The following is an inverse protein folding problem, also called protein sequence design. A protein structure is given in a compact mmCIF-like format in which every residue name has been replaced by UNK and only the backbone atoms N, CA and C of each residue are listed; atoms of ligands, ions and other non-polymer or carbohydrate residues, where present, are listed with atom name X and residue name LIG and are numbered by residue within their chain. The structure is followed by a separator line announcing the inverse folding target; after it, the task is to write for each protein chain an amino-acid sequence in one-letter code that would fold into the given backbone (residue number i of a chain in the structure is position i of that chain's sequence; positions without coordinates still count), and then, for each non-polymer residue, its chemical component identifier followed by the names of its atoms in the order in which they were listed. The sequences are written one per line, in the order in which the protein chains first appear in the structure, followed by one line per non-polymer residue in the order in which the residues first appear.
data_IF_650184485723
#
_entry.id   IF_650184485723
#
_cell.length_a   1.000
_cell.length_b   1.000
_cell.length_c   1.000
_cell.angle_alpha   90.00
_cell.angle_beta   90.00
_cell.angle_gamma   90.00
#
_symmetry.space_group_name_H-M   'P 1'
#
loop_
_entity.id
_entity.type
_entity.pdbx_description
1 polymer ?
#
# COMPACT_ATOMS: atom_id res chain seq x y z
N UNK A 1 26.86 -5.92 -15.23
CA UNK A 1 25.46 -6.39 -15.69
C UNK A 1 24.47 -7.22 -14.90
N UNK A 2 25.08 -8.34 -14.60
CA UNK A 2 24.16 -9.41 -14.00
C UNK A 2 24.72 -8.92 -12.34
N UNK A 3 24.92 -8.67 -12.04
CA UNK A 3 25.11 -8.20 -10.41
C UNK A 3 23.82 -7.77 -9.66
N UNK A 4 23.93 -6.50 -10.58
CA UNK A 4 22.74 -5.54 -10.49
C UNK A 4 21.04 -5.79 -10.52
N UNK A 5 20.98 -6.49 -11.21
CA UNK A 5 19.55 -6.77 -11.68
C UNK A 5 19.01 -7.45 -10.26
N UNK A 6 19.61 -8.13 -9.54
CA UNK A 6 18.75 -8.85 -8.39
C UNK A 6 18.52 -7.64 -7.54
N UNK A 7 18.69 -6.58 -7.58
CA UNK A 7 18.72 -5.62 -6.24
C UNK A 7 17.32 -5.42 -6.71
N UNK A 8 17.39 -4.46 -8.28
CA UNK A 8 16.87 -3.76 -8.97
C UNK A 8 15.18 -5.31 -8.60
N UNK A 9 15.21 -6.09 -9.36
CA UNK A 9 14.28 -7.25 -9.09
C UNK A 9 13.66 -6.97 -7.67
N UNK A 10 14.87 -6.90 -6.38
CA UNK A 10 14.15 -7.18 -4.98
C UNK A 10 13.41 -5.80 -4.83
N UNK A 11 13.87 -4.67 -5.08
CA UNK A 11 13.45 -3.32 -5.08
C UNK A 11 11.98 -3.32 -5.87
N UNK A 12 11.76 -3.39 -6.93
CA UNK A 12 10.71 -3.27 -7.66
C UNK A 12 9.63 -4.33 -6.95
N UNK A 13 9.69 -5.91 -6.58
CA UNK A 13 9.42 -6.55 -5.98
C UNK A 13 8.27 -6.20 -5.29
N UNK A 14 9.01 -5.50 -4.03
CA UNK A 14 8.44 -4.77 -2.37
C UNK A 14 7.74 -3.56 -3.15
N UNK A 15 7.66 -2.93 -4.28
CA UNK A 15 7.44 -1.75 -4.51
C UNK A 15 5.49 -2.03 -5.40
N UNK A 16 5.97 -3.24 -5.55
CA UNK A 16 4.57 -3.64 -7.13
C UNK A 16 3.71 -4.17 -5.62
N UNK A 17 4.20 -5.13 -5.29
CA UNK A 17 3.70 -5.85 -4.30
C UNK A 17 2.62 -4.58 -3.06
N UNK A 18 3.66 -3.64 -2.30
CA UNK A 18 3.09 -3.01 -1.72
C UNK A 18 1.72 -1.60 -2.59
N UNK A 19 2.09 -1.31 -3.64
CA UNK A 19 0.84 -0.70 -4.20
C UNK A 19 -0.20 -1.35 -4.60
N UNK A 20 0.05 -3.21 -4.86
CA UNK A 20 -1.36 -3.91 -5.23
C UNK A 20 -1.85 -3.79 -3.55
N UNK A 21 -1.43 -4.02 -2.85
CA UNK A 21 -1.92 -4.81 -1.65
C UNK A 21 -2.86 -3.03 -1.22
N UNK A 22 -2.33 -1.76 -1.07
CA UNK A 22 -2.82 -0.85 -0.92
C UNK A 22 -4.15 -0.38 -1.37
N UNK A 23 -3.98 -0.88 -3.16
CA UNK A 23 -5.07 -0.70 -3.96
C UNK A 23 -6.24 -1.39 -3.17
N UNK A 24 -6.14 -2.38 -3.09
CA UNK A 24 -6.73 -3.30 -2.94
C UNK A 24 -7.54 -2.86 -1.59
N UNK A 25 -7.11 -2.31 -0.67
CA UNK A 25 -7.34 -1.87 0.73
C UNK A 25 -8.56 -0.34 0.38
N UNK A 26 -8.00 0.76 -0.70
CA UNK A 26 -8.94 1.24 -0.91
C UNK A 26 -9.58 1.21 -1.61
N UNK A 27 -9.75 0.05 -2.39
CA UNK A 27 -11.13 -0.70 -3.03
C UNK A 27 -11.83 -0.96 -2.03
N UNK A 28 -11.70 -1.51 -1.07
CA UNK A 28 -12.41 -2.35 0.32
C UNK A 28 -12.98 -0.75 0.85
N UNK A 29 -12.37 0.08 1.35
CA UNK A 29 -12.84 1.09 2.10
C UNK A 29 -13.80 1.81 1.21
N UNK A 30 -13.60 2.18 -0.27
CA UNK A 30 -14.41 2.66 -1.06
C UNK A 30 -16.23 2.10 -0.87
N UNK A 31 -16.01 0.76 -1.02
CA UNK A 31 -17.07 0.02 -1.00
C UNK A 31 -17.63 -0.16 0.42
N UNK A 32 -17.17 -0.02 1.54
CA UNK A 32 -17.65 -0.16 2.55
C UNK A 32 -18.60 1.30 2.79
N UNK A 33 -17.68 2.05 2.51
CA UNK A 33 -18.53 3.69 2.41
C UNK A 33 -19.89 3.59 1.50
N UNK A 34 -19.81 2.85 0.40
CA UNK A 34 -21.10 3.05 0.05
C UNK A 34 -22.00 2.38 0.53
N UNK A 35 -21.75 1.13 0.61
CA UNK A 35 -22.78 0.14 1.72
C UNK A 35 -23.28 0.63 2.55
N UNK A 36 -22.16 1.16 3.70
CA UNK A 36 -23.04 1.94 4.35
C UNK A 36 -23.63 3.35 4.61
N UNK A 37 -23.62 3.78 3.11
CA UNK A 37 -24.39 4.80 2.89
C UNK A 37 -26.10 4.46 2.78
N UNK A 38 -26.01 3.36 1.65
CA UNK A 38 -27.13 2.71 1.65
C UNK A 38 -28.13 1.92 2.43
N UNK A 39 -27.11 1.57 3.09
CA UNK A 39 -27.77 1.11 4.47
C UNK A 39 -28.51 2.18 4.99
N UNK A 40 -28.04 3.16 5.33
CA UNK A 40 -28.32 4.16 6.30
C UNK A 40 -29.53 5.27 5.30
N UNK A 41 -29.30 5.08 4.36
CA UNK A 41 -30.40 5.51 3.44
C UNK A 41 -31.63 4.69 3.14
N UNK A 42 -31.22 3.43 3.67
CA UNK A 42 -32.78 2.45 3.13
C UNK A 42 -32.92 2.32 5.01
N UNK A 43 -32.64 2.76 5.66
CA UNK A 43 -32.42 2.65 7.24
C UNK A 43 -33.71 4.13 7.33
N UNK A 44 -33.53 5.27 6.46
CA UNK A 44 -34.29 5.94 6.50
C UNK A 44 -35.28 6.49 6.02
N UNK A 45 -35.74 5.36 4.55
CA UNK A 45 -36.93 5.29 4.43
C UNK A 45 -38.18 4.56 5.45
N UNK A 46 -37.61 3.93 6.58
CA UNK A 46 -38.38 3.30 7.24
C UNK A 46 -38.63 4.54 8.44
N UNK A 47 -37.77 5.37 8.76
CA UNK A 47 -38.42 6.76 9.67
C UNK A 47 -39.37 7.17 8.50
N UNK A 48 -38.43 7.71 7.57
CA UNK A 48 -39.74 8.54 6.78
C UNK A 48 -41.07 7.72 6.31
N UNK A 49 -41.54 6.34 6.29
CA UNK A 49 -42.74 6.11 6.02
C UNK A 49 -44.15 6.62 7.71
N UNK A 50 -42.88 6.43 8.64
CA UNK A 50 -43.44 6.61 9.89
C UNK A 50 -43.79 7.83 10.23
N UNK A 51 -43.25 8.97 9.61
CA UNK A 51 -43.46 10.60 9.88
C UNK A 51 -44.56 10.85 8.72
N UNK A 52 -44.47 10.13 7.28
CA UNK A 52 -45.58 10.62 6.31
C UNK A 52 -47.11 10.18 7.73
N UNK A 53 -47.33 9.09 8.00
CA UNK A 53 -48.21 8.41 8.40
C UNK A 53 -48.19 8.95 9.80
N UNK A 54 -47.21 9.19 10.96
CA UNK A 54 -47.65 10.58 11.23
C UNK A 54 -48.13 11.84 11.66
N UNK A 55 -47.98 12.64 10.14
CA UNK A 55 -48.17 13.82 9.96
C UNK A 55 -49.50 13.46 9.39
N UNK A 56 -50.07 12.83 8.57
CA UNK A 56 -51.40 12.22 7.94
C UNK A 56 -52.25 12.62 9.10
N UNK A 57 -51.82 11.58 10.45
CA UNK A 57 -52.76 11.42 11.58
C UNK A 57 -52.87 12.82 12.28
N UNK A 58 -52.13 13.54 12.03
CA UNK A 58 -51.98 14.54 12.83
C UNK A 58 -53.00 15.77 11.30
N UNK A 59 -53.01 16.01 10.77
CA UNK A 59 -53.59 16.69 9.66
C UNK A 59 -55.14 16.02 9.42
N UNK A 60 -55.19 14.89 9.80
CA UNK A 60 -56.58 14.29 9.79
C UNK A 60 -57.48 14.77 11.44
N UNK A 61 -56.57 14.91 12.57
CA UNK A 61 -57.74 15.80 13.45
C UNK A 61 -57.22 16.36 14.51
N UNK A 62 -56.39 17.53 13.71
CA UNK A 62 -56.23 18.97 13.89
C UNK A 62 -55.94 19.80 12.86
N UNK A 63 -56.40 20.99 12.78
CA UNK A 63 -55.55 22.12 11.80
C UNK A 63 -54.78 21.87 11.42
N UNK A 64 -53.98 21.69 9.99
CA UNK A 64 -52.41 21.74 9.89
C UNK A 64 -51.65 22.26 8.73
N UNK A 65 -50.54 22.40 9.05
CA UNK A 65 -50.06 22.59 7.65
C UNK A 65 -49.27 21.65 7.12
N UNK A 66 -49.90 21.26 5.75
CA UNK A 66 -49.39 19.87 5.22
C UNK A 66 -48.34 20.26 4.74
N UNK A 67 -47.58 21.09 4.86
CA UNK A 67 -45.94 21.85 4.46
C UNK A 67 -44.78 20.41 4.51
N UNK A 68 -45.22 19.65 6.06
CA UNK A 68 -44.49 19.07 6.96
C UNK A 68 -44.27 17.96 6.19
N UNK A 69 -46.26 17.20 5.55
CA UNK A 69 -46.34 15.74 4.78
C UNK A 69 -45.80 16.21 3.60
N UNK A 70 -46.13 16.84 2.83
CA UNK A 70 -45.22 17.31 1.39
C UNK A 70 -44.25 16.86 1.50
N UNK A 71 -43.17 17.43 2.15
CA UNK A 71 -42.05 17.29 2.55
C UNK A 71 -41.40 15.94 2.43
N UNK A 72 -42.18 15.20 3.80
CA UNK A 72 -42.06 13.96 4.19
C UNK A 72 -42.10 12.67 3.05
N UNK A 73 -43.33 13.25 2.30
CA UNK A 73 -43.78 12.13 1.25
C UNK A 73 -42.55 12.21 -0.01
N UNK A 74 -42.33 13.54 -0.39
CA UNK A 74 -41.44 13.88 -1.64
C UNK A 74 -39.83 13.13 -1.03
N UNK A 75 -39.81 13.15 0.27
CA UNK A 75 -38.39 12.84 0.09
C UNK A 75 -38.64 10.88 0.29
N UNK A 76 -39.73 10.60 1.09
CA UNK A 76 -39.68 9.15 0.75
C UNK A 76 -39.83 8.31 -0.63
N UNK A 77 -40.61 9.29 -1.50
CA UNK A 77 -40.56 8.66 -2.98
C UNK A 77 -39.38 8.86 -3.85
N UNK A 78 -38.74 9.97 -3.68
CA UNK A 78 -37.00 10.30 -4.17
C UNK A 78 -36.09 9.22 -3.89
N UNK A 79 -36.28 9.26 -2.28
CA UNK A 79 -35.18 8.49 -1.74
C UNK A 79 -35.06 6.57 -2.11
N UNK A 80 -36.55 6.51 -2.53
CA UNK A 80 -36.51 5.35 -2.85
C UNK A 80 -36.33 4.65 -4.25
N UNK A 81 -36.61 5.82 -4.96
CA UNK A 81 -36.24 5.80 -6.58
C UNK A 81 -34.82 5.75 -6.56
N UNK A 82 -33.89 6.75 -5.93
CA UNK A 82 -32.44 6.58 -5.34
C UNK A 82 -31.96 5.47 -4.94
N UNK A 83 -32.39 4.40 -4.32
CA UNK A 83 -32.52 3.31 -3.70
C UNK A 83 -32.05 2.31 -4.57
N UNK A 84 -33.49 2.23 -5.48
CA UNK A 84 -33.89 0.89 -6.67
C UNK A 84 -32.77 1.13 -7.63
N UNK A 85 -32.77 2.44 -8.22
CA UNK A 85 -32.13 3.01 -9.45
C UNK A 85 -30.76 3.57 -9.74
N UNK A 86 -30.13 3.78 -7.97
CA UNK A 86 -29.04 4.42 -8.03
C UNK A 86 -29.19 6.32 -8.59
N UNK A 87 -27.90 6.49 -8.10
CA UNK A 87 -27.90 7.95 -8.69
C UNK A 87 -26.30 8.68 -8.45
N UNK A 88 -25.59 8.41 -9.87
CA UNK A 88 -24.38 8.32 -9.92
C UNK A 88 -23.70 9.91 -9.11
N UNK A 89 -24.29 10.78 -9.23
CA UNK A 89 -23.70 11.85 -8.46
C UNK A 89 -24.14 12.16 -7.13
N UNK A 90 -24.68 10.97 -6.78
CA UNK A 90 -24.98 11.10 -5.03
C UNK A 90 -24.00 9.67 -4.55
N UNK A 91 -23.41 8.80 -6.03
CA UNK A 91 -22.42 7.87 -5.58
C UNK A 91 -23.13 6.42 -5.40
N UNK A 92 -24.85 6.42 -5.46
CA UNK A 92 -25.69 5.22 -5.58
C UNK A 92 -25.45 4.67 -6.93
N UNK A 93 -25.17 3.67 -6.87
CA UNK A 93 -25.44 2.58 -8.18
C UNK A 93 -26.86 1.90 -8.14
N UNK A 94 -27.38 1.28 -8.88
CA UNK A 94 -28.19 0.72 -9.32
C UNK A 94 -27.93 -0.94 -8.66
N UNK A 95 -29.04 -1.20 -7.76
CA UNK A 95 -29.10 -2.31 -7.64
C UNK A 95 -28.80 -4.06 -8.02
N UNK A 96 -27.99 -4.90 -7.56
CA UNK A 96 -27.41 -5.79 -8.89
C UNK A 96 -28.10 -7.17 -8.26
N UNK A 97 -28.78 -6.96 -6.87
CA UNK A 97 -29.18 -8.74 -5.81
C UNK A 97 -30.58 -9.26 -6.39
N UNK A 98 -30.57 -9.38 -7.02
CA UNK A 98 -32.14 -10.10 -7.89
C UNK A 98 -33.27 -10.54 -6.52
N UNK A 99 -32.90 -10.90 -5.27
CA UNK A 99 -33.74 -10.65 -4.07
C UNK A 99 -33.93 -9.26 -3.75
N UNK A 100 -33.23 -8.59 -3.54
CA UNK A 100 -33.21 -7.33 -3.27
C UNK A 100 -34.22 -6.52 -4.27
N UNK A 101 -34.12 -6.45 -5.65
CA UNK A 101 -34.91 -6.45 -6.49
C UNK A 101 -36.52 -6.76 -6.60
N UNK A 102 -36.62 -7.64 -6.41
CA UNK A 102 -37.58 -8.31 -6.22
C UNK A 102 -38.31 -7.71 -4.77
N UNK A 103 -38.40 -7.19 -4.12
CA UNK A 103 -38.82 -6.88 -2.81
C UNK A 103 -39.04 -5.77 -2.94
N UNK A 104 -38.51 -4.41 -3.79
CA UNK A 104 -38.58 -3.47 -4.37
C UNK A 104 -39.64 -3.85 -5.17
N UNK A 105 -40.48 -4.56 -6.04
CA UNK A 105 -40.91 -4.75 -6.99
C UNK A 105 -42.07 -4.71 -6.33
N UNK A 106 -42.25 -5.57 -5.24
CA UNK A 106 -43.36 -5.83 -3.92
C UNK A 106 -43.55 -4.89 -3.26
N UNK A 107 -42.44 -3.77 -2.89
CA UNK A 107 -43.11 -2.73 -1.86
C UNK A 107 -43.51 -1.39 -2.75
N UNK A 108 -43.38 -1.38 -4.51
CA UNK A 108 -43.79 -0.58 -5.28
C UNK A 108 -45.41 -0.12 -5.00
N UNK A 109 -46.03 -1.68 -5.36
CA UNK A 109 -47.95 -0.90 -5.26
C UNK A 109 -48.34 -0.44 -3.90
N UNK A 110 -47.37 -0.48 -2.64
CA UNK A 110 -47.65 0.22 -1.23
C UNK A 110 -46.97 1.73 -1.51
N UNK A 111 -46.03 2.18 -1.93
CA UNK A 111 -45.57 3.25 -1.67
C UNK A 111 -46.41 4.07 -3.12
N UNK A 112 -46.79 3.78 -4.10
CA UNK A 112 -47.19 4.02 -4.94
C UNK A 112 -48.93 4.55 -4.41
N UNK A 113 -49.69 3.80 -3.98
CA UNK A 113 -50.61 3.65 -2.78
C UNK A 113 -50.54 5.02 -2.05
N UNK A 114 -49.83 4.87 -1.29
CA UNK A 114 -49.34 6.13 0.10
C UNK A 114 -49.19 7.73 -0.87
N UNK A 115 -47.97 7.47 -1.96
CA UNK A 115 -47.63 8.97 -2.96
C UNK A 115 -48.91 9.25 -3.48
N UNK A 116 -50.17 8.37 -4.65
CA UNK A 116 -51.12 8.89 -5.05
C UNK A 116 -52.17 9.26 -4.25
N UNK A 117 -52.32 8.65 -2.94
CA UNK A 117 -53.71 9.47 -2.27
C UNK A 117 -53.06 10.69 -1.15
N UNK A 118 -51.75 10.53 -1.01
CA UNK A 118 -51.39 11.42 0.44
C UNK A 118 -50.75 13.09 -0.57
N UNK A 119 -50.54 12.83 -1.74
CA UNK A 119 -50.38 14.23 -2.83
C UNK A 119 -51.09 14.75 -3.19
N UNK A 120 -52.20 14.32 -3.23
CA UNK A 120 -53.44 15.20 -3.34
C UNK A 120 -54.12 16.26 -2.02
N UNK A 121 -53.76 17.02 -1.90
CA UNK A 121 -53.97 17.35 -0.30
C UNK A 121 -55.42 18.25 -0.01
N UNK A 122 -55.99 18.43 -1.64
CA UNK A 122 -57.74 18.48 -1.23
C UNK A 122 -58.39 17.51 -1.01
N UNK A 123 -58.31 16.45 -1.16
CA UNK A 123 -58.88 15.26 -0.74
C UNK A 123 -57.88 14.36 0.34
N UNK A 124 -57.45 14.72 0.49
CA UNK A 124 -56.48 14.04 2.32
C UNK A 124 -57.48 13.35 3.08
N UNK A 125 -58.56 14.35 3.47
CA UNK A 125 -59.97 13.99 4.49
C UNK A 125 -60.54 12.71 4.44
N UNK A 126 -60.51 12.48 2.74
CA UNK A 126 -61.09 11.14 2.35
C UNK A 126 -60.21 10.20 2.66
N UNK A 127 -59.17 10.07 2.50
CA UNK A 127 -58.51 9.18 2.50
C UNK A 127 -58.86 8.09 3.89
N UNK A 128 -58.91 6.68 3.62
CA UNK A 128 -59.02 5.66 4.68
C UNK A 128 -58.04 5.65 5.61
N UNK A 129 -58.34 5.75 6.76
CA UNK A 129 -57.10 5.92 7.61
C UNK A 129 -56.34 4.45 7.84
N UNK A 130 -57.52 3.46 7.85
CA UNK A 130 -57.24 2.36 8.09
C UNK A 130 -56.33 1.32 6.97
N UNK A 131 -56.35 1.90 5.79
CA UNK A 131 -56.34 1.33 4.39
C UNK A 131 -55.00 1.99 4.35
N UNK A 132 -54.40 3.36 4.61
CA UNK A 132 -53.25 4.19 4.62
C UNK A 132 -52.37 3.44 5.52
N UNK A 133 -52.62 3.06 6.91
CA UNK A 133 -52.12 2.54 7.49
C UNK A 133 -51.62 1.25 7.36
N UNK A 134 -52.43 -0.06 6.71
CA UNK A 134 -51.88 -1.11 5.89
C UNK A 134 -50.97 -1.06 5.01
N UNK A 135 -51.01 -0.16 4.33
CA UNK A 135 -49.83 -0.26 3.37
C UNK A 135 -48.39 0.38 3.52
N UNK A 136 -48.75 1.50 4.33
CA UNK A 136 -47.32 1.78 5.26
C UNK A 136 -46.64 0.63 6.11
N UNK A 137 -47.48 -0.05 6.90
CA UNK A 137 -46.99 -1.22 7.47
C UNK A 137 -46.88 -2.19 6.50
N UNK A 138 -46.87 -2.73 5.28
CA UNK A 138 -46.63 -3.12 4.78
C UNK A 138 -45.73 -2.81 3.61
N UNK A 139 -45.33 -1.74 3.45
CA UNK A 139 -43.93 -0.84 3.21
C UNK A 139 -42.93 -1.01 4.33
N UNK A 140 -43.15 -1.15 5.46
CA UNK A 140 -42.31 -1.24 6.37
C UNK A 140 -41.85 -2.12 6.78
N UNK A 141 -42.45 -3.32 6.65
CA UNK A 141 -41.92 -4.45 6.58
C UNK A 141 -41.19 -5.43 5.62
N UNK A 142 -41.77 -4.98 4.45
CA UNK A 142 -41.00 -4.83 3.08
C UNK A 142 -39.60 -4.05 2.94
N UNK A 143 -39.42 -2.98 3.76
CA UNK A 143 -38.49 -2.29 3.48
C UNK A 143 -37.19 -2.61 4.83
N UNK A 144 -37.57 -3.36 5.91
CA UNK A 144 -36.91 -4.24 7.09
C UNK A 144 -36.01 -4.74 6.26
N UNK A 145 -36.85 -5.98 5.49
CA UNK A 145 -35.80 -6.70 5.03
C UNK A 145 -35.02 -6.90 4.13
N UNK A 146 -35.51 -5.32 3.30
CA UNK A 146 -34.32 -4.66 2.30
C UNK A 146 -32.89 -4.22 2.81
N UNK A 147 -33.63 -3.36 4.17
CA UNK A 147 -32.22 -3.18 5.06
C UNK A 147 -31.38 -4.18 5.49
N UNK A 148 -32.33 -5.57 5.83
CA UNK A 148 -31.17 -6.61 6.45
C UNK A 148 -30.60 -7.00 5.21
N UNK A 149 -31.38 -7.35 3.87
CA UNK A 149 -30.48 -8.15 2.43
C UNK A 149 -29.25 -6.96 2.71
N UNK A 150 -29.47 -5.88 2.50
CA UNK A 150 -28.13 -4.71 2.31
C UNK A 150 -27.05 -5.07 3.39
N UNK A 151 -27.58 -5.13 4.47
CA UNK A 151 -26.71 -5.70 5.50
C UNK A 151 -25.69 -6.92 5.55
N UNK A 152 -26.04 -8.04 5.04
CA UNK A 152 -26.34 -9.27 4.94
C UNK A 152 -25.14 -9.00 3.88
N UNK A 153 -25.44 -8.58 3.03
CA UNK A 153 -24.37 -8.48 1.60
C UNK A 153 -23.07 -7.67 1.88
N UNK A 154 -23.38 -6.41 2.42
CA UNK A 154 -22.06 -5.78 3.17
C UNK A 154 -21.30 -6.53 4.16
N UNK A 155 -22.08 -7.49 4.85
CA UNK A 155 -21.20 -8.26 5.64
C UNK A 155 -20.12 -9.53 4.92
N UNK A 156 -21.10 -9.80 3.99
CA UNK A 156 -20.25 -11.18 2.92
C UNK A 156 -19.07 -10.80 2.72
N UNK A 157 -19.58 -9.46 1.32
CA UNK A 157 -18.76 -8.78 1.01
C UNK A 157 -17.12 -8.41 2.16
N UNK A 158 -17.13 -8.41 3.34
CA UNK A 158 -15.93 -7.51 4.16
C UNK A 158 -15.78 -8.79 4.43
N UNK A 159 -16.36 -9.97 4.75
CA UNK A 159 -15.58 -11.58 4.94
C UNK A 159 -14.91 -11.69 3.66
N UNK A 160 -15.15 -11.54 2.58
CA UNK A 160 -14.33 -12.05 1.25
C UNK A 160 -13.18 -11.58 1.32
N UNK A 161 -13.39 -10.24 1.67
CA UNK A 161 -12.35 -8.79 1.21
C UNK A 161 -11.28 -9.65 2.90
N UNK A 162 -11.84 -9.73 3.50
CA UNK A 162 -10.77 -9.96 4.99
C UNK A 162 -10.10 -11.54 4.77
N UNK A 163 -10.67 -12.42 3.88
CA UNK A 163 -9.73 -13.68 3.45
C UNK A 163 -8.64 -13.53 2.71
N UNK A 164 -8.94 -12.04 1.47
CA UNK A 164 -8.15 -12.03 0.33
C UNK A 164 -6.92 -11.41 0.80
N UNK A 165 -7.23 -10.55 2.08
CA UNK A 165 -6.18 -9.87 2.69
C UNK A 165 -5.44 -10.67 3.30
N UNK A 166 -5.94 -11.77 3.98
CA UNK A 166 -5.15 -12.87 4.93
C UNK A 166 -4.31 -13.62 4.05
N UNK A 167 -4.56 -13.98 2.15
CA UNK A 167 -4.00 -14.71 1.88
C UNK A 167 -2.98 -13.86 1.26
N UNK A 168 -2.78 -12.38 1.01
CA UNK A 168 -2.20 -11.76 0.11
C UNK A 168 -1.02 -10.89 1.42
N UNK A 169 -1.33 -10.95 2.79
CA UNK A 169 -0.18 -11.54 3.90
C UNK A 169 0.63 -12.08 3.83
N UNK A 170 0.05 -13.77 3.46
CA UNK A 170 0.70 -14.95 3.42
C UNK A 170 1.48 -15.09 2.19
N UNK A 171 1.27 -14.62 1.28
CA UNK A 171 1.73 -14.75 -0.11
C UNK A 171 3.08 -13.96 0.37
N UNK A 172 2.73 -12.79 0.45
CA UNK A 172 3.79 -11.50 0.57
C UNK A 172 5.13 -12.11 1.68
N UNK A 173 4.45 -12.69 2.53
CA UNK A 173 4.81 -13.31 3.55
C UNK A 173 6.36 -14.40 2.56
N UNK A 174 5.73 -14.38 2.32
CA UNK A 174 6.77 -16.37 1.24
C UNK A 174 7.38 -15.08 0.16
N UNK A 175 7.18 -14.48 -0.41
CA UNK A 175 7.92 -13.39 -1.38
C UNK A 175 9.48 -13.06 -0.84
N UNK A 176 9.12 -12.57 0.58
CA UNK A 176 9.48 -11.77 0.99
C UNK A 176 11.35 -13.41 1.96
N UNK A 177 10.25 -13.78 2.58
CA UNK A 177 11.38 -15.00 2.87
C UNK A 177 12.25 -15.76 1.41
N UNK A 178 11.80 -15.57 0.30
CA UNK A 178 11.78 -16.05 -0.87
C UNK A 178 13.30 -15.13 -0.83
N UNK A 179 12.88 -13.95 -0.89
CA UNK A 179 13.95 -12.43 -1.81
C UNK A 179 15.39 -12.68 -0.14
N UNK A 180 14.80 -12.79 1.11
CA UNK A 180 15.93 -13.01 1.77
C UNK A 180 17.05 -13.98 1.47
N UNK A 181 16.33 -15.55 1.03
CA UNK A 181 17.28 -16.57 1.17
C UNK A 181 18.15 -16.87 -0.08
N UNK A 182 17.33 -16.22 -0.97
CA UNK A 182 17.87 -16.08 -3.04
C UNK A 182 18.56 -15.07 -2.68
N UNK A 183 18.16 -13.36 -2.38
CA UNK A 183 18.75 -12.50 -2.65
C UNK A 183 19.41 -11.76 -1.46
N UNK A 184 19.17 -12.01 -0.51
CA UNK A 184 19.95 -11.05 0.32
C UNK A 184 20.84 -12.18 0.91
N UNK A 185 20.96 -13.28 1.19
CA UNK A 185 21.98 -14.35 2.01
C UNK A 185 23.04 -14.03 1.34
N UNK A 186 22.82 -14.68 -0.75
CA UNK A 186 24.18 -14.57 -1.32
C UNK A 186 24.66 -13.21 -1.22
N UNK A 187 24.53 -12.33 -1.13
CA UNK A 187 24.77 -10.61 -1.50
C UNK A 187 25.87 -10.66 0.14
N UNK A 188 25.05 -10.80 1.09
CA UNK A 188 25.70 -10.49 2.48
C UNK A 188 27.12 -11.81 2.72
N UNK A 189 27.07 -13.55 2.31
CA UNK A 189 28.52 -14.31 2.56
C UNK A 189 29.10 -13.54 1.47
N UNK A 190 29.03 -13.21 -0.08
CA UNK A 190 29.73 -13.04 -0.43
C UNK A 190 30.89 -11.33 -0.18
N UNK A 191 30.47 -10.03 0.35
CA UNK A 191 30.61 -8.96 0.73
C UNK A 191 31.19 -9.40 2.01
N UNK A 192 30.76 -10.60 2.84
CA UNK A 192 31.90 -10.82 4.08
C UNK A 192 33.38 -11.24 3.68
N UNK A 193 33.21 -12.60 2.43
CA UNK A 193 34.47 -13.23 1.69
C UNK A 193 35.42 -12.48 1.47
N UNK A 194 34.58 -10.98 0.60
CA UNK A 194 35.70 -10.15 0.28
C UNK A 194 36.23 -9.46 1.32
N UNK A 195 35.37 -9.02 2.61
CA UNK A 195 35.95 -8.47 3.40
C UNK A 195 36.94 -9.05 4.46
N UNK A 196 36.69 -9.89 4.11
CA UNK A 196 37.63 -11.63 5.14
C UNK A 196 39.56 -10.98 4.19
N UNK A 197 38.91 -10.88 2.80
CA UNK A 197 40.09 -10.99 1.81
C UNK A 197 40.69 -9.68 2.18
N UNK A 198 40.24 -8.45 1.75
CA UNK A 198 40.49 -7.74 2.29
C UNK A 198 41.70 -7.27 3.26
N UNK A 199 40.96 -8.03 4.41
CA UNK A 199 41.76 -7.99 5.83
C UNK A 199 43.57 -8.63 5.37
N UNK A 200 43.02 -10.17 4.91
CA UNK A 200 44.13 -11.02 4.58
C UNK A 200 45.06 -10.03 4.06
N UNK A 201 44.90 -9.44 2.69
CA UNK A 201 45.64 -8.63 2.01
C UNK A 201 46.02 -7.74 2.71
N UNK A 202 45.47 -7.11 3.35
CA UNK A 202 46.11 -5.80 4.55
C UNK A 202 47.10 -6.31 5.36
N UNK A 203 46.70 -7.41 6.25
CA UNK A 203 47.45 -7.70 7.29
C UNK A 203 49.20 -8.32 6.67
N UNK A 204 49.11 -9.29 5.32
CA UNK A 204 50.19 -9.24 4.89
C UNK A 204 50.98 -8.47 4.84
N UNK A 205 50.30 -7.35 3.49
CA UNK A 205 51.39 -6.33 3.20
C UNK A 205 51.76 -5.31 4.01
N UNK A 206 50.85 -5.43 5.37
CA UNK A 206 51.40 -4.56 6.36
C UNK A 206 52.58 -4.83 7.25
N UNK A 207 52.50 -6.35 7.50
CA UNK A 207 53.49 -7.09 7.83
C UNK A 207 55.16 -7.14 6.75
N UNK A 208 55.16 -7.46 5.73
CA UNK A 208 55.94 -7.51 4.59
C UNK A 208 56.17 -5.48 4.65
N UNK A 209 55.47 -4.49 4.49
CA UNK A 209 55.87 -3.13 4.66
C UNK A 209 56.75 -3.20 6.12
N UNK A 210 56.33 -3.64 7.47
CA UNK A 210 57.31 -3.27 8.22
C UNK A 210 58.53 -3.88 8.78
N UNK A 211 58.67 -5.22 8.03
CA UNK A 211 59.90 -5.89 8.24
C UNK A 211 60.73 -5.75 7.13
N UNK A 212 60.39 -4.85 5.80
CA UNK A 212 61.57 -4.12 4.72
C UNK A 212 61.50 -2.83 5.40
N UNK A 213 61.11 -1.99 6.15
CA UNK A 213 61.43 -1.01 6.80
C UNK A 213 62.43 -0.95 8.25
N UNK A 214 62.22 -2.20 8.92
CA UNK A 214 62.86 -2.73 9.64
C UNK A 214 64.46 -2.81 9.56
N UNK A 215 64.64 -3.79 8.55
CA UNK A 215 65.78 -4.27 7.76
C UNK A 215 66.49 -2.91 6.82
N UNK A 216 65.99 -1.98 6.59
CA UNK A 216 66.60 -0.64 6.16
C UNK A 216 66.56 0.22 7.22
N UNK A 217 66.25 0.39 8.52
CA UNK A 217 66.70 0.92 9.74
C UNK A 217 67.99 0.36 10.25
N UNK A 218 67.78 -0.63 10.18
CA UNK A 218 69.13 -1.77 10.70
C UNK A 218 70.16 -1.82 9.65
N UNK A 219 70.47 -1.39 8.28
CA UNK A 219 71.17 -1.12 7.18
C UNK A 219 71.84 0.07 7.68
N UNK A 220 70.80 1.05 8.02
CA UNK A 220 70.94 2.56 8.23
C UNK A 220 71.79 2.74 9.60
N UNK A 221 71.73 2.12 10.52
CA UNK A 221 72.54 1.98 11.54
C UNK A 221 74.07 1.75 11.37
N UNK A 222 73.99 0.09 11.08
CA UNK A 222 75.48 -0.16 9.97
C UNK A 222 76.00 0.48 9.56
N UNK A 223 75.52 1.35 8.62
CA UNK A 223 76.11 2.24 7.52
C UNK A 223 76.92 3.41 8.45
N UNK A 224 76.26 3.75 9.28
CA UNK A 224 76.60 4.83 10.71
C UNK A 224 78.19 4.97 10.91
N UNK A 225 78.23 3.75 11.25
CA UNK A 225 79.40 3.01 12.37
C UNK A 225 80.38 2.10 11.16
N UNK A 226 80.43 1.96 10.26
CA UNK A 226 81.51 1.66 9.35
C UNK A 226 81.99 2.53 8.83
N UNK A 227 83.29 1.99 9.24
CA UNK A 227 84.61 3.11 8.77
C UNK A 227 85.56 2.75 6.88
N UNK A 228 84.79 1.61 6.46
CA UNK A 228 85.74 1.09 5.55
C UNK A 228 84.60 1.40 4.29
N UNK A 229 84.97 1.92 3.02
CA UNK A 229 84.47 2.64 2.14
C UNK A 229 83.83 1.28 1.49
N UNK A 230 84.80 0.78 1.18
CA UNK A 230 84.00 -0.77 0.03
C UNK A 230 82.92 -1.48 0.52
N UNK A 231 83.07 -1.68 2.23
CA UNK A 231 81.71 -2.22 3.14
C UNK A 231 80.74 -1.25 3.16
N UNK A 232 80.81 0.37 2.54
CA UNK A 232 79.85 1.06 2.54
C UNK A 232 79.01 1.14 1.39
N UNK A 233 79.57 0.71 -0.03
CA UNK A 233 79.04 0.36 -0.99
C UNK A 233 78.17 -0.39 -1.50
N UNK A 234 78.40 -1.57 -0.49
CA UNK A 234 77.55 -3.31 -0.61
C UNK A 234 76.70 -2.54 0.66
N UNK A 235 76.40 -2.28 1.49
CA UNK A 235 75.51 -1.62 2.37
C UNK A 235 74.56 -0.66 1.83
N UNK A 236 74.60 0.06 1.26
CA UNK A 236 73.93 0.95 -0.01
C UNK A 236 73.28 -0.06 -0.90
N UNK A 237 74.01 -0.90 -1.43
CA UNK A 237 73.05 -1.84 -2.43
C UNK A 237 71.94 -2.61 -1.92
N UNK A 238 72.46 -2.71 -0.51
CA UNK A 238 71.15 -3.65 0.23
C UNK A 238 70.24 -3.15 0.65
N UNK A 239 70.26 -1.72 0.86
CA UNK A 239 69.12 -0.25 1.22
C UNK A 239 68.42 -0.32 0.20
N UNK A 240 69.71 -0.36 -1.09
CA UNK A 240 68.57 -0.03 -2.32
C UNK A 240 67.89 -1.61 -2.92
N UNK A 241 68.12 -2.60 -2.75
CA UNK A 241 67.22 -3.48 -2.64
C UNK A 241 66.04 -3.61 -2.01
N UNK A 242 65.97 -3.50 -0.16
CA UNK A 242 65.12 -3.04 0.26
C UNK A 242 63.99 -2.19 -0.01
N UNK A 243 64.40 -0.94 -0.57
CA UNK A 243 63.91 -0.21 -0.92
C UNK A 243 63.20 -0.47 -2.10
N UNK A 244 63.66 -1.33 -3.09
CA UNK A 244 62.94 -1.50 -4.42
C UNK A 244 62.08 -3.06 -3.81
N UNK A 245 62.29 -3.61 -2.58
CA UNK A 245 61.41 -4.52 -2.59
C UNK A 245 60.22 -3.96 -1.76
N UNK A 246 60.26 -2.70 -1.17
CA UNK A 246 59.13 -1.91 -0.34
C UNK A 246 58.32 -1.20 -1.38
N UNK A 247 59.10 -0.96 -2.35
CA UNK A 247 58.18 -0.08 -3.77
C UNK A 247 57.38 -1.26 -4.24
N UNK A 248 57.79 -2.32 -4.85
CA UNK A 248 56.62 -3.64 -5.23
C UNK A 248 55.62 -3.68 -4.30
N UNK A 249 56.36 -4.02 -2.85
CA UNK A 249 54.77 -4.15 -2.20
C UNK A 249 53.37 -2.92 -2.36
N UNK A 250 54.12 -1.79 -2.25
CA UNK A 250 53.21 -0.57 -2.24
C UNK A 250 52.70 -0.40 -3.52
N UNK A 251 53.52 -0.68 -5.01
CA UNK A 251 52.77 -1.17 -5.86
C UNK A 251 51.40 -2.40 -6.34
N UNK A 252 51.55 -3.42 -5.54
CA UNK A 252 50.92 -4.64 -5.23
C UNK A 252 49.27 -4.10 -4.20
N UNK A 253 49.92 -3.19 -2.89
CA UNK A 253 48.44 -2.53 -2.53
C UNK A 253 48.17 -1.48 -3.39
N UNK A 254 48.38 -0.99 -4.01
CA UNK A 254 47.84 0.39 -5.24
C UNK A 254 46.90 -0.66 -5.98
N UNK A 255 47.80 -1.57 -6.82
CA UNK A 255 46.75 -2.73 -7.96
C UNK A 255 45.88 -3.43 -7.17
N UNK A 256 46.10 -3.98 -5.99
CA UNK A 256 45.14 -4.49 -5.16
C UNK A 256 43.55 -3.98 -5.10
N UNK A 257 44.21 -2.42 -4.30
CA UNK A 257 42.86 -1.46 -4.04
C UNK A 257 42.29 -1.23 -5.58
N UNK A 258 42.96 -0.57 -6.72
CA UNK A 258 42.28 -0.05 -7.24
C UNK A 258 41.63 -1.02 -8.18
N UNK A 259 41.79 -2.46 -8.34
CA UNK A 259 40.89 -3.79 -8.48
C UNK A 259 39.75 -4.11 -8.35
N UNK A 260 39.51 -3.49 -6.94
CA UNK A 260 38.06 -3.27 -6.10
C UNK A 260 37.44 -2.17 -6.60
N UNK A 261 38.81 -0.80 -6.86
CA UNK A 261 37.68 0.47 -7.18
C UNK A 261 37.26 0.20 -8.34
N UNK A 262 37.25 -0.49 -9.27
CA UNK A 262 36.76 -0.63 -10.62
C UNK A 262 35.43 -1.67 -10.53
N UNK A 263 35.19 -2.17 -9.15
CA UNK A 263 34.06 -2.54 -9.18
C UNK A 263 32.69 -1.96 -8.22
N UNK A 264 33.67 -0.89 -7.82
CA UNK A 264 32.49 0.40 -6.86
C UNK A 264 32.62 1.43 -7.79
N UNK A 265 33.52 1.56 -9.25
CA UNK A 265 33.03 2.64 -9.90
C UNK A 265 31.67 2.55 -11.20
N UNK A 266 31.15 1.00 -11.10
CA UNK A 266 30.05 0.88 -11.42
C UNK A 266 28.80 0.98 -11.28
N UNK A 267 28.87 1.57 -9.88
CA UNK A 267 27.92 1.57 -8.53
C UNK A 267 27.50 3.15 -8.75
N UNK A 268 28.57 4.22 -8.68
CA UNK A 268 28.44 5.47 -8.94
C UNK A 268 28.19 5.98 -10.35
N UNK A 269 28.45 4.71 -11.26
CA UNK A 269 28.46 5.35 -12.96
C UNK A 269 26.78 5.55 -13.12
N UNK A 270 25.86 4.36 -12.20
CA UNK A 270 24.22 3.87 -12.34
C UNK A 270 23.78 5.20 -11.22
N UNK A 271 24.22 5.51 -10.19
CA UNK A 271 24.09 6.19 -9.47
C UNK A 271 23.85 7.67 -9.97
N UNK A 272 25.02 8.39 -10.68
CA UNK A 272 24.74 9.39 -11.40
C UNK A 272 23.95 9.12 -12.62
N UNK A 273 23.90 8.03 -13.02
CA UNK A 273 22.46 8.04 -14.51
C UNK A 273 21.46 8.33 -14.11
N UNK A 274 20.95 7.56 -12.74
CA UNK A 274 19.61 7.92 -12.05
C UNK A 274 19.34 9.43 -11.37
N UNK A 275 20.58 10.29 -10.76
CA UNK A 275 20.52 11.28 -10.52
C UNK A 275 19.99 12.46 -11.84
N UNK A 276 20.72 12.44 -12.98
CA UNK A 276 20.91 12.71 -14.25
C UNK A 276 18.95 12.36 -14.75
N UNK A 277 18.37 11.41 -14.53
CA UNK A 277 17.08 10.56 -15.21
C UNK A 277 15.96 11.55 -14.05
N UNK A 278 16.29 11.92 -12.87
CA UNK A 278 15.51 12.46 -11.80
C UNK A 278 15.79 14.09 -11.64
N UNK A 279 17.23 14.48 -12.39
CA UNK A 279 17.15 15.99 -12.33
C UNK A 279 16.53 16.62 -13.76
N UNK A 280 16.06 15.97 -14.40
CA UNK A 280 15.82 16.21 -15.55
C UNK A 280 14.06 16.30 -15.67
N UNK A 281 13.23 15.97 -14.75
CA UNK A 281 12.04 15.88 -14.58
C UNK A 281 11.53 16.88 -13.61
N UNK A 282 12.29 18.08 -13.50
CA UNK A 282 12.23 19.13 -12.69
C UNK A 282 11.92 20.50 -13.29
#
# INVERSE_FOLDING_TARGET
MKKFYKYYLLVITIIVLTVLIQSIIQYSLRNQERMAAVINVAGKQRMLSQLVLKNFYECNHYECDYSELKIALAKLYRTDEILEKGDEKLGFYPVENTEIIADFKEMQPHLEYIYTHLNDMDHIAEVPVEELTSHVDDFLEIMDGIVLKFQQESEEEIKTIMIIEVELAVLSLFIILFEIFYIVNPIIRKTSSQNKKLKEISWHQSHAYASHMKNIKDLQHVLKIEKKIENKEDLVACVVTELDALNEVSENMIKSLESDKKEVSGLDAVLNKLDIFFSKKK
#
